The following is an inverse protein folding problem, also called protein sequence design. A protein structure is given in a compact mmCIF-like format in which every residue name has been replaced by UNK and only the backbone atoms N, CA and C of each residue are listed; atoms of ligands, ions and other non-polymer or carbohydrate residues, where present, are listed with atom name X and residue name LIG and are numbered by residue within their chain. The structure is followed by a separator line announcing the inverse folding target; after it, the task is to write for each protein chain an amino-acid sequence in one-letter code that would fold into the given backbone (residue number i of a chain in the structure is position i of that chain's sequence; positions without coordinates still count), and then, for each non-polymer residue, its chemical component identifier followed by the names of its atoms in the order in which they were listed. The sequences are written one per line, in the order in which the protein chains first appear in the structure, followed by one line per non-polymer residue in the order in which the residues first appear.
data_IF_579625195520
#
_entry.id   IF_579625195520
#
_cell.length_a   1.000
_cell.length_b   1.000
_cell.length_c   1.000
_cell.angle_alpha   90.00
_cell.angle_beta   90.00
_cell.angle_gamma   90.00
#
_symmetry.space_group_name_H-M   'P 1'
#
loop_
_entity.id
_entity.type
_entity.pdbx_description
1 polymer ?
#
# COMPACT_ATOMS: atom_id res chain seq x y z
N UNK A 1 17.51 -6.69 27.83
CA UNK A 1 16.93 -5.75 28.33
C UNK A 1 16.23 -4.70 27.50
N UNK A 2 15.56 -5.61 26.48
CA UNK A 2 14.52 -4.99 25.59
C UNK A 2 13.36 -5.93 25.80
N UNK A 3 13.67 -7.01 26.20
CA UNK A 3 12.53 -8.45 26.25
C UNK A 3 11.65 -7.81 27.15
N UNK A 4 12.13 -7.03 28.37
CA UNK A 4 11.49 -6.76 29.47
C UNK A 4 10.14 -5.60 29.20
N UNK A 5 10.17 -4.94 28.12
CA UNK A 5 9.12 -4.14 28.11
C UNK A 5 7.86 -4.73 26.61
N UNK A 6 7.78 -5.76 26.58
CA UNK A 6 7.37 -6.11 25.54
C UNK A 6 5.48 -5.82 25.90
N UNK A 7 4.98 -5.25 25.14
CA UNK A 7 3.47 -5.06 25.18
C UNK A 7 2.62 -6.05 24.33
N UNK A 8 1.63 -6.67 24.87
CA UNK A 8 0.88 -7.28 24.45
C UNK A 8 -0.19 -6.82 24.26
N UNK A 9 -0.86 -6.19 23.37
CA UNK A 9 -2.11 -5.47 23.46
C UNK A 9 -3.00 -6.07 22.19
N UNK A 10 -4.25 -6.68 22.72
CA UNK A 10 -4.92 -7.25 21.67
C UNK A 10 -5.86 -6.28 20.96
N UNK A 11 -5.79 -5.53 21.69
CA UNK A 11 -6.80 -4.13 21.17
C UNK A 11 -5.64 -3.03 20.74
N UNK A 12 -6.02 -2.67 19.04
CA UNK A 12 -5.42 -1.42 18.82
C UNK A 12 -5.35 -0.43 19.42
N UNK A 13 -6.75 -0.34 19.60
CA UNK A 13 -7.41 1.04 19.93
C UNK A 13 -6.36 1.46 21.52
N UNK A 14 -6.21 0.61 22.44
CA UNK A 14 -5.66 0.86 23.38
C UNK A 14 -4.62 0.94 23.68
N UNK A 15 -3.38 0.53 22.71
CA UNK A 15 -2.26 0.50 22.94
C UNK A 15 -1.22 1.47 23.20
N UNK A 16 -2.01 2.77 22.72
CA UNK A 16 -1.23 4.38 22.95
C UNK A 16 -1.42 4.22 24.74
N UNK A 17 -2.56 4.27 25.23
CA UNK A 17 -3.13 4.18 26.62
C UNK A 17 -2.12 3.07 27.33
N UNK A 18 -2.20 2.11 27.05
CA UNK A 18 -1.09 1.22 27.54
C UNK A 18 0.73 1.27 27.43
N UNK A 19 0.67 2.38 25.96
CA UNK A 19 2.38 2.69 26.51
C UNK A 19 2.75 3.91 27.63
N UNK A 20 1.49 4.80 27.34
CA UNK A 20 1.62 5.83 28.20
C UNK A 20 1.69 5.22 29.87
N UNK A 21 1.09 3.90 30.07
CA UNK A 21 0.93 3.13 31.75
C UNK A 21 2.41 2.60 32.11
N UNK A 22 2.79 2.06 30.54
CA UNK A 22 4.33 1.48 30.92
C UNK A 22 5.04 2.37 31.31
N UNK A 23 5.09 3.72 30.53
CA UNK A 23 5.85 4.85 30.77
C UNK A 23 5.95 5.87 31.50
N UNK A 24 4.84 5.92 32.13
CA UNK A 24 4.51 6.64 33.58
C UNK A 24 4.06 8.16 33.03
N UNK A 25 3.38 8.28 31.79
CA UNK A 25 3.59 9.88 31.03
C UNK A 25 1.60 9.53 30.96
N UNK A 26 1.38 10.52 31.42
CA UNK A 26 -0.17 11.24 30.75
C UNK A 26 -0.40 11.07 29.68
N UNK A 27 -1.00 10.68 28.87
CA UNK A 27 -1.59 10.55 27.79
C UNK A 27 -1.91 12.17 27.29
N UNK A 28 -2.50 13.34 28.33
CA UNK A 28 -2.69 14.66 27.99
C UNK A 28 -1.38 15.07 27.51
N UNK A 29 -0.33 14.28 27.54
CA UNK A 29 1.23 15.21 27.64
C UNK A 29 1.91 14.81 26.14
N UNK A 30 0.89 14.17 25.04
CA UNK A 30 1.06 13.67 23.95
C UNK A 30 0.88 15.35 23.13
N UNK A 31 1.38 16.31 22.97
CA UNK A 31 1.12 17.82 21.94
C UNK A 31 0.16 17.12 21.16
N UNK A 32 -1.18 17.63 21.43
CA UNK A 32 -1.96 18.03 19.53
C UNK A 32 -1.03 18.92 18.55
N UNK A 33 -0.81 18.49 17.47
CA UNK A 33 -0.24 19.06 16.80
C UNK A 33 -0.92 20.44 16.63
N UNK A 34 0.02 21.30 16.53
CA UNK A 34 -0.11 22.92 16.53
C UNK A 34 -0.57 23.52 15.27
N UNK A 35 -2.04 24.03 15.77
CA UNK A 35 -3.03 24.80 14.66
C UNK A 35 -2.19 25.04 13.58
N UNK A 36 -2.39 24.79 12.41
CA UNK A 36 -1.61 25.50 11.31
C UNK A 36 -0.75 25.13 10.09
N UNK A 37 -0.42 23.69 10.86
CA UNK A 37 0.64 22.99 10.20
C UNK A 37 0.16 21.74 9.94
N UNK A 38 -0.26 21.56 8.45
CA UNK A 38 -0.98 20.35 7.92
C UNK A 38 0.28 18.99 7.47
N UNK A 39 0.64 18.47 8.67
CA UNK A 39 1.71 17.58 8.98
C UNK A 39 0.97 16.49 10.17
N UNK A 40 1.50 15.13 9.50
CA UNK A 40 0.52 14.21 10.15
C UNK A 40 2.12 14.18 11.63
N UNK A 41 1.34 13.45 12.31
CA UNK A 41 2.40 12.97 13.64
C UNK A 41 4.21 12.93 13.58
N UNK A 42 3.73 12.74 12.27
CA UNK A 42 5.82 12.87 11.82
C UNK A 42 6.46 13.36 11.11
N UNK A 43 5.42 14.67 11.13
CA UNK A 43 5.95 16.29 10.52
C UNK A 43 5.80 16.23 8.75
N UNK A 44 5.19 15.15 8.51
CA UNK A 44 5.14 15.05 6.81
C UNK A 44 3.84 15.48 6.32
N UNK A 45 3.65 16.10 5.07
CA UNK A 45 2.93 16.68 4.37
C UNK A 45 1.86 16.10 3.70
N UNK A 46 1.84 14.99 3.80
CA UNK A 46 1.12 14.08 3.19
C UNK A 46 0.20 12.90 3.88
N UNK A 47 -0.92 12.99 4.11
CA UNK A 47 -1.93 12.26 4.88
C UNK A 47 -2.21 10.63 4.74
N UNK A 48 -1.94 9.63 5.94
CA UNK A 48 -2.19 8.35 4.83
C UNK A 48 -3.55 8.47 5.60
N UNK A 49 -4.62 7.89 4.18
CA UNK A 49 -5.79 7.55 4.94
C UNK A 49 -5.85 6.15 4.19
N UNK A 50 -6.71 4.68 5.24
CA UNK A 50 -6.29 3.85 5.96
C UNK A 50 -7.78 3.45 5.00
N UNK A 51 -7.75 2.66 3.74
CA UNK A 51 -9.24 2.13 2.86
C UNK A 51 -8.89 0.96 3.35
N UNK A 52 -7.97 -0.32 3.71
CA UNK A 52 -8.11 -1.28 3.45
C UNK A 52 -7.22 -1.91 4.12
N UNK A 53 -7.80 -3.51 5.39
CA UNK A 53 -6.67 -4.03 6.14
C UNK A 53 -6.75 -5.22 6.22
N UNK A 54 -5.80 -6.40 6.92
CA UNK A 54 -5.76 -7.83 6.50
C UNK A 54 -5.23 -8.15 4.91
N UNK A 55 -4.99 -9.36 4.85
CA UNK A 55 -4.47 -10.01 3.69
C UNK A 55 -4.66 -11.37 3.54
N UNK A 56 -5.34 -12.31 2.41
CA UNK A 56 -5.62 -13.47 1.93
C UNK A 56 -4.75 -14.50 1.46
N UNK A 57 -3.65 -14.04 0.99
CA UNK A 57 -2.62 -14.46 0.66
C UNK A 57 -1.65 -14.89 1.85
N UNK A 58 -1.31 -15.95 0.93
CA UNK A 58 -0.02 -16.30 2.23
C UNK A 58 1.44 -16.89 1.76
N UNK A 59 2.00 -16.01 1.57
CA UNK A 59 2.82 -15.51 0.92
C UNK A 59 4.16 -16.80 2.18
N UNK A 60 5.05 -17.22 1.78
CA UNK A 60 5.72 -18.11 2.48
C UNK A 60 7.09 -17.61 3.55
N UNK A 61 6.94 -15.83 3.24
CA UNK A 61 7.90 -15.45 3.94
C UNK A 61 6.82 -14.00 4.90
N UNK A 62 5.76 -14.04 4.28
CA UNK A 62 4.92 -12.89 5.44
C UNK A 62 3.94 -13.62 6.23
N UNK A 63 4.30 -13.20 7.70
CA UNK A 63 3.12 -13.01 8.49
C UNK A 63 1.93 -12.59 9.24
N UNK A 64 1.99 -11.65 7.74
CA UNK A 64 0.64 -10.21 8.21
C UNK A 64 -0.69 -10.89 7.95
N UNK A 65 -0.70 -11.76 7.12
CA UNK A 65 -2.03 -12.61 6.79
C UNK A 65 -2.55 -13.14 8.18
N UNK A 66 -1.81 -13.64 9.38
CA UNK A 66 -1.76 -14.10 10.33
C UNK A 66 -2.03 -12.80 11.38
N UNK A 67 -1.40 -12.33 11.54
CA UNK A 67 -0.99 -10.69 12.42
C UNK A 67 -2.13 -9.95 11.98
N UNK A 68 -2.70 -9.64 10.71
CA UNK A 68 -3.74 -9.05 10.47
C UNK A 68 -5.11 -9.51 9.85
N UNK A 69 -5.34 -10.66 10.07
CA UNK A 69 -6.28 -11.56 9.74
C UNK A 69 -6.76 -10.94 8.30
N UNK A 70 -8.16 -11.94 7.91
CA UNK A 70 -8.68 -11.33 7.02
C UNK A 70 -8.59 -10.05 6.17
N UNK A 71 -8.61 -10.23 4.83
CA UNK A 71 -8.86 -8.81 4.41
C UNK A 71 -10.49 -7.86 4.39
N UNK A 72 -10.40 -6.72 4.79
CA UNK A 72 -11.40 -5.45 5.21
C UNK A 72 -11.17 -4.93 4.97
N UNK A 73 -12.58 -4.09 4.05
CA UNK A 73 -12.42 -2.51 3.57
C UNK A 73 -13.27 -1.44 4.17
N UNK A 74 -12.70 -0.62 4.55
CA UNK A 74 -13.46 0.81 4.77
C UNK A 74 -14.35 1.07 4.10
N UNK A 75 -15.80 1.22 5.07
CA UNK A 75 -16.54 1.76 3.80
C UNK A 75 -16.47 3.04 2.79
N UNK A 76 -16.92 3.36 1.63
CA UNK A 76 -16.55 4.38 0.44
C UNK A 76 -17.22 5.41 1.51
N UNK A 77 -17.85 5.64 1.84
CA UNK A 77 -18.40 7.18 2.65
C UNK A 77 -17.66 7.24 3.36
N UNK A 78 -16.69 6.39 4.60
CA UNK A 78 -16.17 6.43 5.84
C UNK A 78 -14.73 6.93 5.26
N UNK A 79 -14.54 6.66 4.14
CA UNK A 79 -12.97 7.18 3.39
C UNK A 79 -13.13 8.53 2.42
N UNK A 80 -14.30 8.70 2.07
CA UNK A 80 -14.66 9.94 1.59
C UNK A 80 -14.58 11.33 2.33
N UNK A 81 -15.25 10.76 4.00
CA UNK A 81 -15.51 11.53 5.09
C UNK A 81 -13.90 12.22 5.27
N UNK A 82 -12.72 11.14 5.60
CA UNK A 82 -11.38 11.27 5.87
C UNK A 82 -10.90 12.32 5.11
N UNK A 83 -10.85 11.93 3.53
CA UNK A 83 -10.63 12.98 2.42
C UNK A 83 -11.25 14.02 2.87
N UNK A 84 -12.38 14.34 2.91
CA UNK A 84 -13.00 15.60 3.27
C UNK A 84 -12.26 16.37 3.98
N UNK A 85 -11.83 15.75 5.17
CA UNK A 85 -11.70 16.39 6.83
C UNK A 85 -10.15 16.78 6.22
N UNK A 86 -9.49 15.72 5.60
CA UNK A 86 -7.81 16.13 5.32
C UNK A 86 -7.95 17.32 4.07
N UNK A 87 -9.29 17.68 3.03
CA UNK A 87 -8.82 18.61 2.03
C UNK A 87 -9.35 19.91 2.88
N UNK A 88 -10.17 20.13 4.31
CA UNK A 88 -10.73 20.80 4.95
C UNK A 88 -10.00 21.48 5.54
N UNK A 89 -8.65 20.56 6.19
CA UNK A 89 -7.33 20.72 6.85
C UNK A 89 -6.16 21.19 5.79
N UNK A 90 -6.12 21.24 4.79
CA UNK A 90 -5.82 21.73 3.85
C UNK A 90 -4.38 21.54 3.60
N UNK A 91 -4.28 19.79 3.88
CA UNK A 91 -3.30 18.66 2.98
C UNK A 91 -3.56 18.82 1.27
N UNK A 92 -2.19 18.84 0.87
CA UNK A 92 -1.97 19.01 -0.27
C UNK A 92 -1.98 17.18 -1.13
N UNK A 93 -1.76 16.71 -0.18
CA UNK A 93 -1.43 15.23 -0.34
C UNK A 93 -2.24 13.76 0.38
N UNK A 94 -3.39 13.17 -0.15
CA UNK A 94 -3.89 12.21 0.61
C UNK A 94 -2.85 10.65 -0.02
N UNK A 95 -2.34 9.65 0.98
CA UNK A 95 -1.68 8.27 0.38
C UNK A 95 -2.94 7.24 0.83
N UNK A 96 -3.62 6.77 -0.45
CA UNK A 96 -4.68 5.71 0.11
C UNK A 96 -3.92 4.52 0.52
N UNK A 97 -3.56 3.98 1.99
CA UNK A 97 -3.17 3.00 2.57
C UNK A 97 -3.42 1.85 2.65
N UNK A 98 -3.34 0.41 2.63
CA UNK A 98 -3.60 -0.85 3.06
C UNK A 98 -2.62 -2.14 3.24
N UNK A 99 -3.07 -2.70 3.53
CA UNK A 99 -2.43 -3.98 3.29
C UNK A 99 -2.05 -4.29 1.73
N UNK A 100 -3.44 -4.50 1.37
CA UNK A 100 -3.27 -5.28 -0.20
C UNK A 100 -4.19 -4.28 -1.20
N UNK A 101 -4.17 -3.16 -1.50
CA UNK A 101 -4.93 -2.18 -1.61
C UNK A 101 -5.82 -2.77 -2.99
N UNK A 102 -5.10 -3.65 -3.99
CA UNK A 102 -5.78 -4.04 -5.19
C UNK A 102 -7.07 -4.93 -4.95
N UNK A 103 -6.91 -5.57 -3.43
CA UNK A 103 -8.44 -6.22 -2.54
C UNK A 103 -9.40 -4.98 -2.11
N UNK A 104 -8.85 -4.10 -2.34
CA UNK A 104 -10.23 -3.29 -1.91
C UNK A 104 -11.62 -3.92 -2.66
N UNK A 105 -12.81 -3.66 -1.58
CA UNK A 105 -14.06 -4.61 -1.69
C UNK A 105 -15.13 -3.65 -0.67
N UNK A 106 -15.18 -2.29 -0.72
CA UNK A 106 -15.82 -1.58 0.31
C UNK A 106 -17.29 -1.51 -0.23
N UNK A 107 -18.21 -1.46 0.76
CA UNK A 107 -19.48 -0.91 0.88
C UNK A 107 -20.05 0.56 0.23
N UNK A 108 -20.98 0.89 -0.66
CA UNK A 108 -21.32 1.90 -0.85
C UNK A 108 -22.63 2.34 0.27
N UNK A 109 -22.97 3.42 -0.65
CA UNK A 109 -24.53 3.80 1.00
C UNK A 109 -25.51 3.27 0.31
N UNK A 110 -25.16 2.55 -0.85
CA UNK A 110 -26.61 1.89 -1.34
C UNK A 110 -26.39 0.05 -0.83
N UNK A 111 -25.57 0.20 -0.18
CA UNK A 111 -24.73 -1.28 0.28
C UNK A 111 -24.30 -2.93 -1.07
N UNK A 112 -23.71 -1.53 -2.08
CA UNK A 112 -23.06 -2.04 -2.98
C UNK A 112 -21.82 -1.93 -2.77
N UNK A 113 -21.19 -3.57 -3.08
CA UNK A 113 -19.55 -3.23 -3.18
C UNK A 113 -19.07 -2.77 -4.47
N UNK A 114 -18.04 -1.80 -4.09
CA UNK A 114 -16.73 -0.80 -4.88
C UNK A 114 -15.42 -1.81 -4.66
N UNK A 115 -15.07 -1.41 -5.58
CA UNK A 115 -13.38 -1.47 -5.87
C UNK A 115 -12.56 -0.61 -6.42
N UNK A 116 -11.65 -0.90 -6.18
CA UNK A 116 -10.26 0.56 -5.86
C UNK A 116 -10.48 1.55 -6.67
N UNK A 117 -10.78 1.30 -8.13
CA UNK A 117 -10.94 2.22 -9.22
C UNK A 117 -12.56 3.18 -9.08
N UNK A 118 -13.60 2.49 -8.75
CA UNK A 118 -14.50 3.31 -8.46
C UNK A 118 -14.57 3.92 -7.17
N UNK A 119 -13.79 3.50 -6.05
CA UNK A 119 -13.56 4.47 -5.18
C UNK A 119 -12.49 5.58 -5.22
N UNK A 120 -11.90 5.64 -5.99
CA UNK A 120 -10.67 5.92 -6.94
C UNK A 120 -11.44 7.52 -7.63
N UNK A 121 -12.46 6.90 -8.34
CA UNK A 121 -13.08 7.57 -9.46
C UNK A 121 -14.02 8.47 -8.40
N UNK A 122 -14.62 7.46 -7.56
CA UNK A 122 -15.55 8.69 -6.48
C UNK A 122 -14.73 9.50 -5.45
N UNK A 123 -13.37 9.59 -4.74
CA UNK A 123 -13.23 10.50 -4.29
C UNK A 123 -12.71 11.68 -5.88
N UNK A 124 -12.50 11.59 -6.85
CA UNK A 124 -12.03 12.36 -7.74
C UNK A 124 -13.25 13.10 -7.87
N UNK A 125 -14.20 12.89 -7.82
CA UNK A 125 -15.99 12.99 -8.08
C UNK A 125 -16.42 14.04 -6.99
N UNK A 126 -16.07 13.30 -5.59
CA UNK A 126 -16.68 13.86 -4.85
C UNK A 126 -16.03 14.31 -3.67
N UNK A 127 -14.92 14.97 -4.16
CA UNK A 127 -13.68 15.77 -3.30
C UNK A 127 -12.99 16.88 -4.32
N UNK A 128 -12.47 17.70 -3.39
CA UNK A 128 -11.22 18.65 -4.27
C UNK A 128 -10.15 18.60 -4.10
N UNK A 129 -9.70 17.54 -3.03
CA UNK A 129 -8.72 17.29 -2.79
C UNK A 129 -6.93 17.00 -3.92
N UNK A 130 -6.02 17.83 -3.40
CA UNK A 130 -5.52 18.51 -4.81
C UNK A 130 -4.64 17.11 -5.58
N UNK A 131 -4.22 16.40 -4.63
CA UNK A 131 -3.50 15.13 -5.14
C UNK A 131 -3.80 13.87 -4.30
N UNK A 132 -3.74 13.15 -4.97
CA UNK A 132 -4.37 11.58 -4.41
C UNK A 132 -3.07 10.51 -4.55
N UNK A 133 -2.35 9.96 -4.31
CA UNK A 133 -1.34 9.07 -4.30
C UNK A 133 -1.63 7.36 -4.17
N UNK A 134 -1.95 6.45 -4.61
CA UNK A 134 -1.90 4.72 -4.18
C UNK A 134 -0.63 4.47 -3.53
N UNK A 135 -0.72 3.64 -2.36
CA UNK A 135 0.12 2.83 -1.93
C UNK A 135 0.71 1.58 -2.96
N UNK A 136 0.89 0.17 -2.19
CA UNK A 136 1.49 -0.67 -2.89
C UNK A 136 0.11 -1.65 -3.66
N UNK A 137 0.21 -1.96 -4.66
CA UNK A 137 -0.80 -2.23 -5.75
C UNK A 137 -0.43 -4.12 -5.38
N UNK A 138 -1.13 -5.25 -5.82
CA UNK A 138 -0.17 -6.56 -6.55
C UNK A 138 -0.70 -6.45 -7.98
N UNK A 139 0.48 -6.85 -8.64
CA UNK A 139 0.27 -6.74 -9.87
C UNK A 139 -0.66 -7.46 -10.43
N UNK A 140 -1.49 -8.25 -9.94
CA UNK A 140 -2.51 -9.13 -10.21
C UNK A 140 -3.78 -8.35 -10.31
N UNK A 141 -3.81 -7.02 -9.21
CA UNK A 141 -4.94 -6.59 -9.06
C UNK A 141 -5.26 -5.02 -9.88
N UNK A 142 -4.04 -4.76 -10.56
CA UNK A 142 -3.82 -3.72 -11.71
C UNK A 142 -4.48 -4.14 -12.60
N UNK A 143 -5.89 -3.38 -12.87
CA UNK A 143 -6.99 -3.84 -14.35
C UNK A 143 -7.11 -2.28 -14.98
N UNK A 144 -7.05 -2.58 -16.15
CA UNK A 144 -7.70 -1.53 -17.52
C UNK A 144 -8.13 -0.31 -16.71
N UNK A 145 -9.35 -0.82 -16.14
CA UNK A 145 -10.46 0.17 -15.48
C UNK A 145 -9.46 1.58 -14.79
N UNK A 146 -9.03 0.56 -13.59
CA UNK A 146 -7.96 1.06 -12.75
C UNK A 146 -6.94 2.54 -13.41
N UNK A 147 -6.17 2.20 -14.82
CA UNK A 147 -5.24 2.97 -15.25
C UNK A 147 -5.84 3.67 -16.00
N UNK A 148 -7.52 3.60 -16.16
CA UNK A 148 -7.96 4.67 -17.28
C UNK A 148 -8.43 5.60 -16.28
N UNK A 149 -8.84 5.35 -15.07
CA UNK A 149 -9.31 6.63 -13.98
C UNK A 149 -8.04 7.00 -13.77
N UNK A 150 -6.96 6.63 -13.43
CA UNK A 150 -5.53 7.71 -13.10
C UNK A 150 -5.00 8.25 -14.64
N UNK A 151 -5.28 7.43 -15.55
CA UNK A 151 -5.19 8.60 -16.99
C UNK A 151 -6.49 10.02 -17.16
N UNK A 152 -7.51 9.28 -16.55
CA UNK A 152 -8.31 10.71 -16.37
C UNK A 152 -8.14 12.07 -15.86
N UNK A 153 -7.50 11.97 -14.29
CA UNK A 153 -7.22 12.48 -13.60
C UNK A 153 -5.78 12.67 -13.37
N UNK A 154 -4.85 13.19 -14.79
CA UNK A 154 -3.75 13.17 -14.64
C UNK A 154 -2.88 14.45 -13.27
N UNK A 155 -3.60 15.22 -13.25
CA UNK A 155 -3.23 16.27 -12.19
C UNK A 155 -3.83 16.19 -10.97
N UNK A 156 -4.18 15.24 -10.70
CA UNK A 156 -4.76 15.08 -9.15
C UNK A 156 -4.95 13.49 -8.67
N UNK A 157 -3.69 12.74 -9.79
CA UNK A 157 -3.54 11.35 -9.60
C UNK A 157 -2.41 11.39 -9.62
N UNK A 158 -1.19 10.85 -8.40
CA UNK A 158 -0.05 10.90 -9.14
C UNK A 158 0.27 9.76 -10.17
N UNK A 159 1.29 9.79 -10.76
CA UNK A 159 1.80 8.93 -11.67
C UNK A 159 2.83 8.06 -11.48
N UNK A 160 2.18 7.28 -10.41
CA UNK A 160 2.69 6.49 -9.62
C UNK A 160 2.32 5.04 -9.38
N UNK A 161 3.24 4.27 -9.45
CA UNK A 161 2.59 2.48 -9.02
C UNK A 161 3.67 2.19 -8.05
N UNK A 162 3.50 1.74 -7.28
CA UNK A 162 4.60 0.64 -6.42
C UNK A 162 3.57 -0.95 -6.56
N UNK A 163 4.86 -1.40 -7.09
CA UNK A 163 4.59 -3.21 -7.49
C UNK A 163 5.53 -3.91 -7.04
N UNK A 164 4.99 -4.81 -5.99
CA UNK A 164 6.48 -5.75 -5.09
C UNK A 164 6.00 -7.14 -6.03
N UNK A 165 7.74 -6.57 -7.08
CA UNK A 165 7.74 -8.08 -7.89
C UNK A 165 8.06 -9.09 -6.91
N UNK A 166 9.23 -9.07 -5.89
CA UNK A 166 9.53 -9.86 -4.93
C UNK A 166 10.37 -10.67 -5.38
N UNK A 167 10.44 -11.13 -6.63
CA UNK A 167 11.60 -11.87 -7.36
C UNK A 167 11.55 -11.74 -8.82
N UNK A 168 11.95 -12.23 -10.02
CA UNK A 168 12.28 -12.18 -11.47
C UNK A 168 12.29 -13.27 -11.92
N UNK A 169 12.23 -14.50 -11.03
CA UNK A 169 12.11 -15.65 -11.35
C UNK A 169 10.92 -16.34 -10.90
N UNK A 170 10.55 -17.13 -11.97
CA UNK A 170 9.06 -17.82 -12.00
C UNK A 170 9.00 -18.85 -10.74
N UNK A 171 10.64 -19.59 -10.71
CA UNK A 171 10.53 -20.57 -9.82
C UNK A 171 10.43 -20.24 -8.56
N UNK A 172 11.16 -19.43 -8.22
CA UNK A 172 11.08 -18.23 -6.59
C UNK A 172 10.38 -17.97 -6.30
N UNK A 173 9.39 -17.00 -7.57
CA UNK A 173 8.28 -17.02 -7.30
C UNK A 173 7.25 -17.67 -6.77
N UNK A 174 7.13 -18.98 -7.20
CA UNK A 174 6.47 -20.17 -7.03
C UNK A 174 7.14 -20.92 -5.47
N UNK A 175 7.81 -20.49 -5.31
CA UNK A 175 8.27 -21.18 -3.82
C UNK A 175 8.46 -19.99 -2.55
N UNK A 176 7.71 -18.74 -3.33
CA UNK A 176 7.57 -17.62 -2.36
C UNK A 176 5.84 -17.30 -2.23
N UNK A 177 5.30 -18.52 -2.76
CA UNK A 177 3.40 -18.35 -2.47
C UNK A 177 3.17 -17.38 -3.46
N UNK A 178 3.58 -16.87 -4.39
CA UNK A 178 2.93 -15.60 -5.43
C UNK A 178 2.10 -16.53 -6.33
N UNK A 179 0.95 -15.77 -6.73
CA UNK A 179 0.24 -16.28 -7.73
C UNK A 179 0.40 -15.98 -9.66
N UNK A 180 1.13 -15.46 -9.54
CA UNK A 180 2.00 -14.80 -10.80
C UNK A 180 3.23 -15.32 -11.76
N UNK A 181 3.57 -15.54 -13.03
CA UNK A 181 4.53 -16.10 -12.83
C UNK A 181 5.37 -14.42 -13.51
N UNK A 182 7.15 -14.80 -13.60
CA UNK A 182 7.60 -13.61 -14.25
C UNK A 182 7.23 -13.02 -15.39
N UNK A 183 6.71 -13.49 -16.36
CA UNK A 183 6.20 -13.04 -17.39
C UNK A 183 5.37 -12.27 -17.39
N UNK A 184 3.99 -12.90 -16.40
CA UNK A 184 3.23 -12.22 -15.95
C UNK A 184 2.93 -10.87 -15.57
N UNK A 185 4.10 -10.41 -14.86
CA UNK A 185 4.66 -9.41 -14.71
C UNK A 185 5.08 -8.39 -15.10
N UNK A 186 5.92 -8.73 -16.45
CA UNK A 186 6.32 -7.80 -17.65
C UNK A 186 4.98 -7.43 -18.37
N UNK A 187 4.11 -8.26 -18.49
CA UNK A 187 2.63 -7.96 -19.28
C UNK A 187 1.76 -7.33 -18.43
N UNK A 188 1.51 -7.18 -17.39
CA UNK A 188 1.32 -5.95 -16.37
C UNK A 188 2.17 -4.78 -16.35
N UNK A 189 3.53 -4.95 -16.65
CA UNK A 189 3.95 -3.07 -17.15
C UNK A 189 3.69 -2.86 -17.93
N UNK A 190 3.93 -4.12 -19.01
CA UNK A 190 3.45 -3.39 -20.44
C UNK A 190 1.89 -2.94 -20.29
N UNK A 191 1.14 -3.46 -19.96
CA UNK A 191 -0.27 -2.52 -19.82
C UNK A 191 -0.30 -1.45 -18.70
N UNK A 192 0.01 -1.17 -18.37
CA UNK A 192 0.45 -0.08 -17.41
C UNK A 192 0.86 0.83 -18.05
N UNK A 193 2.23 0.70 -18.92
CA UNK A 193 2.99 2.02 -19.51
C UNK A 193 2.42 2.55 -21.20
N UNK A 194 1.47 1.43 -21.46
CA UNK A 194 0.14 1.73 -22.80
C UNK A 194 -0.37 2.82 -22.54
N UNK A 195 -1.21 2.84 -20.53
CA UNK A 195 -2.18 3.59 -20.73
C UNK A 195 -1.50 4.66 -19.90
N UNK A 196 -0.35 4.88 -19.30
CA UNK A 196 0.07 5.53 -18.26
C UNK A 196 1.92 5.83 -19.04
N UNK A 197 1.51 6.19 -19.89
CA UNK A 197 3.18 6.33 -20.64
C UNK A 197 4.24 6.91 -19.39
N UNK A 198 4.19 8.22 -18.57
CA UNK A 198 4.98 8.91 -18.03
C UNK A 198 4.62 8.21 -16.47
N UNK A 199 4.37 6.94 -16.05
CA UNK A 199 4.10 6.59 -14.99
C UNK A 199 5.73 5.74 -14.33
N UNK A 200 6.12 6.24 -12.80
CA UNK A 200 7.30 6.03 -11.93
C UNK A 200 6.81 4.92 -11.18
N UNK A 201 7.50 3.51 -11.72
CA UNK A 201 7.23 2.09 -11.15
C UNK A 201 7.89 1.75 -10.08
N UNK A 202 7.74 1.56 -9.26
CA UNK A 202 8.82 1.27 -7.97
C UNK A 202 8.28 -0.44 -7.45
N UNK A 203 8.99 -1.00 -6.88
CA UNK A 203 9.27 -2.03 -6.27
C UNK A 203 9.87 -2.64 -5.36
N UNK A 204 9.46 -4.05 -4.30
CA UNK A 204 10.37 -4.32 -3.93
C UNK A 204 10.74 -5.77 -4.17
N UNK A 205 11.95 -6.74 -3.66
CA UNK A 205 12.37 -7.36 -4.09
C UNK A 205 13.28 -7.56 -3.12
N UNK A 206 12.65 -9.22 -2.87
CA UNK A 206 14.04 -10.31 -1.67
C UNK A 206 15.35 -10.96 -2.95
N UNK A 207 16.16 -10.85 -2.16
CA UNK A 207 17.56 -11.57 -2.59
C UNK A 207 17.81 -12.76 -1.19
N UNK A 208 18.11 -13.57 -1.85
CA UNK A 208 18.27 -14.63 -1.12
C UNK A 208 17.83 -15.79 -0.41
N UNK A 209 16.47 -15.78 -1.14
CA UNK A 209 15.42 -16.17 -0.98
C UNK A 209 15.65 -17.46 -0.58
N UNK A 210 15.11 -18.77 0.24
CA UNK A 210 15.51 -19.88 0.67
C UNK A 210 15.76 -20.36 -0.84
N UNK A 211 16.43 -21.11 -1.11
CA UNK A 211 16.83 -22.09 -2.52
C UNK A 211 16.86 -21.67 -4.06
N UNK A 212 16.93 -19.98 -3.67
CA UNK A 212 17.42 -19.38 -4.52
C UNK A 212 18.57 -19.71 -5.26
N UNK A 213 19.10 -19.84 -6.65
CA UNK A 213 20.06 -20.33 -7.00
C UNK A 213 20.91 -19.22 -7.72
N UNK A 214 21.96 -19.32 -7.70
CA UNK A 214 22.45 -17.78 -8.48
C UNK A 214 22.20 -17.20 -10.23
N UNK A 215 21.51 -18.26 -10.58
CA UNK A 215 20.91 -18.51 -12.34
C UNK A 215 19.53 -17.61 -11.59
N UNK A 216 18.70 -17.91 -10.43
CA UNK A 216 17.58 -17.76 -10.46
C UNK A 216 17.73 -15.72 -10.33
N UNK A 217 18.64 -15.60 -9.27
CA UNK A 217 19.31 -14.15 -9.08
C UNK A 217 19.37 -13.76 -10.54
N UNK A 218 20.12 -14.00 -11.55
CA UNK A 218 20.51 -13.43 -12.05
C UNK A 218 18.86 -13.02 -13.12
N UNK A 219 18.47 -14.15 -12.74
CA UNK A 219 16.75 -13.81 -14.21
C UNK A 219 16.11 -12.83 -13.19
N UNK A 220 16.42 -12.26 -11.55
CA UNK A 220 15.44 -11.29 -11.42
C UNK A 220 16.19 -9.80 -11.85
N UNK A 221 17.51 -9.96 -11.09
CA UNK A 221 18.15 -9.11 -11.72
C UNK A 221 17.81 -8.36 -13.75
N UNK A 222 18.43 -8.90 -14.43
CA UNK A 222 17.86 -9.54 -15.88
C UNK A 222 16.06 -8.93 -15.59
N UNK A 223 15.54 -9.45 -14.85
CA UNK A 223 14.14 -8.58 -15.10
C UNK A 223 13.84 -7.31 -14.19
N UNK A 224 14.80 -6.96 -13.52
CA UNK A 224 14.26 -5.25 -13.23
C UNK A 224 15.27 -4.63 -13.84
N UNK A 225 16.26 -5.13 -14.95
CA UNK A 225 16.64 -4.21 -15.55
C UNK A 225 16.17 -4.08 -17.24
N UNK A 226 15.30 -4.97 -17.39
CA UNK A 226 14.68 -4.89 -18.09
C UNK A 226 13.31 -4.31 -18.21
N UNK A 227 12.64 -4.62 -16.71
CA UNK A 227 11.25 -3.36 -16.44
C UNK A 227 11.77 -1.80 -16.13
N UNK A 228 13.26 -1.84 -16.09
CA UNK A 228 13.59 -0.31 -15.42
C UNK A 228 12.66 0.31 -14.39
N UNK A 229 12.39 -0.01 -13.05
CA UNK A 229 12.44 0.81 -12.04
C UNK A 229 12.98 2.11 -12.02
N UNK A 230 12.25 3.10 -11.34
CA UNK A 230 12.68 4.10 -11.16
C UNK A 230 13.35 3.94 -9.77
N UNK A 231 12.45 3.07 -8.57
CA UNK A 231 13.11 2.92 -7.75
C UNK A 231 13.03 1.38 -7.42
N UNK A 232 13.81 0.99 -6.15
CA UNK A 232 13.73 -0.65 -6.06
C UNK A 232 13.90 -0.32 -4.09
N UNK A 233 13.19 -1.47 -3.44
CA UNK A 233 13.93 -2.02 -2.50
C UNK A 233 14.15 -2.83 -2.27
N UNK A 234 15.42 -3.62 -1.99
CA UNK A 234 15.90 -4.50 -1.70
C UNK A 234 16.01 -4.82 -0.73
N UNK A 235 15.88 -5.97 -0.37
CA UNK A 235 15.30 -6.64 1.41
C UNK A 235 16.29 -7.54 1.20
N UNK A 236 16.98 -8.07 2.07
CA UNK A 236 18.11 -9.30 2.17
C UNK A 236 17.14 -10.11 2.69
N UNK A 237 16.74 -11.50 2.51
CA UNK A 237 15.61 -12.49 3.17
C UNK A 237 16.58 -12.28 4.62
N UNK A 238 15.63 -12.77 5.59
CA UNK A 238 15.80 -13.14 7.23
C UNK A 238 15.11 -14.25 7.31
N UNK A 239 15.36 -14.71 8.54
CA UNK A 239 14.59 -15.90 9.29
C UNK A 239 14.05 -15.16 10.20
#
# INVERSE_FOLDING_TARGET
ELTDRVIAEPSKIDVAERVCEVLGVESDSVPACSDGEVVDALGRSRLGVKIQDGCNHRCTYCIVWKARGPERSVPVESVLEQVREAQEAGVPEVVLTGVNLGAYYGKSATDEHVEIDELLEAIMERTSIPHVRISSVEPMDISERLLKVMARYPQRIAPFLHLPVQSGCTATLHRMGRPYSAEAFEDTVRMIRANLPQVSLSCDVIVGFPGETDEEFEESLALCRRVGFSRMHVFRYSK
#
